data_IF_706703130618
#
_entry.id   IF_706703130618
#
_cell.length_a   1.000
_cell.length_b   1.000
_cell.length_c   1.000
_cell.angle_alpha   90.00
_cell.angle_beta   90.00
_cell.angle_gamma   90.00
#
_symmetry.space_group_name_H-M   'P 1'
#
loop_
_entity.id
_entity.type
_entity.pdbx_description
1 polymer ?
#
# COMPACT_ATOMS: atom_id res chain seq x y z
N UNK A 1 -21.54 31.49 -13.90
CA UNK A 1 -20.52 31.10 -13.51
C UNK A 1 -20.91 31.00 -11.83
N UNK A 2 -21.93 31.53 -11.18
CA UNK A 2 -21.92 31.13 -9.83
C UNK A 2 -22.53 29.35 -9.06
N UNK A 3 -23.07 29.15 -10.19
CA UNK A 3 -22.73 27.00 -9.58
C UNK A 3 -21.70 26.50 -9.35
N UNK A 4 -21.04 26.81 -10.58
CA UNK A 4 -19.86 26.24 -10.57
C UNK A 4 -18.55 26.63 -9.30
N UNK A 5 -18.75 27.90 -8.72
CA UNK A 5 -17.90 28.14 -7.69
C UNK A 5 -18.87 27.60 -6.29
N UNK A 6 -19.84 27.52 -5.97
CA UNK A 6 -20.28 27.00 -5.14
C UNK A 6 -20.05 25.36 -5.00
N UNK A 7 -20.17 25.24 -6.23
CA UNK A 7 -20.07 23.32 -6.08
C UNK A 7 -18.48 22.99 -5.19
N UNK A 8 -17.40 23.49 -6.04
CA UNK A 8 -16.03 23.45 -5.67
C UNK A 8 -15.75 24.46 -4.42
N UNK A 9 -16.68 25.06 -3.75
CA UNK A 9 -16.74 25.54 -2.53
C UNK A 9 -17.29 24.06 -1.41
N UNK A 10 -18.26 23.47 -1.83
CA UNK A 10 -18.98 22.62 -1.31
C UNK A 10 -18.04 21.28 -1.45
N UNK A 11 -17.49 21.27 -2.46
CA UNK A 11 -16.30 19.81 -1.70
C UNK A 11 -15.13 19.96 -1.71
N UNK A 12 -14.99 21.52 -1.58
CA UNK A 12 -13.58 21.91 -0.42
C UNK A 12 -13.75 21.91 1.32
N UNK A 13 -15.14 21.85 1.55
CA UNK A 13 -15.88 21.88 2.83
C UNK A 13 -15.77 20.25 2.87
N UNK A 14 -16.58 19.37 2.33
CA UNK A 14 -16.71 17.84 2.70
C UNK A 14 -15.28 17.60 2.76
N UNK A 15 -14.17 17.75 1.65
CA UNK A 15 -12.74 17.46 2.00
C UNK A 15 -11.84 17.57 3.14
N UNK A 16 -12.27 18.82 3.80
CA UNK A 16 -11.42 19.31 4.94
C UNK A 16 -12.45 18.22 6.11
N UNK A 17 -13.66 18.47 6.29
CA UNK A 17 -14.27 17.69 7.28
C UNK A 17 -13.89 16.11 7.25
N UNK A 18 -14.26 15.75 6.11
CA UNK A 18 -13.33 13.87 5.72
C UNK A 18 -11.52 14.23 6.04
N UNK A 19 -10.94 15.15 5.94
CA UNK A 19 -9.66 14.92 6.07
C UNK A 19 -9.52 14.58 7.90
N UNK A 20 -10.57 15.68 8.91
CA UNK A 20 -10.23 15.96 9.80
C UNK A 20 -10.67 14.56 10.45
N UNK A 21 -11.76 13.90 10.05
CA UNK A 21 -12.49 12.87 10.70
C UNK A 21 -11.40 11.18 10.48
N UNK A 22 -10.11 11.36 9.41
CA UNK A 22 -9.78 10.73 8.69
C UNK A 22 -8.30 10.91 10.00
N UNK A 23 -7.92 12.19 10.22
CA UNK A 23 -7.06 12.19 11.47
C UNK A 23 -6.89 11.66 12.56
N UNK A 24 -8.76 11.86 12.68
CA UNK A 24 -9.69 11.98 14.23
C UNK A 24 -9.09 10.37 14.46
N UNK A 25 -9.77 9.66 13.80
CA UNK A 25 -9.96 7.80 13.57
C UNK A 25 -8.19 7.49 13.77
N UNK A 26 -7.33 8.17 12.68
CA UNK A 26 -6.01 7.89 12.61
C UNK A 26 -5.22 7.91 14.55
N UNK A 27 -5.86 8.89 14.62
CA UNK A 27 -5.33 8.89 16.40
C UNK A 27 -5.96 8.17 17.36
N UNK A 28 -6.95 7.98 17.33
CA UNK A 28 -7.76 7.14 18.29
C UNK A 28 -7.36 5.69 17.59
N UNK A 29 -7.30 5.05 16.02
CA UNK A 29 -6.98 3.66 16.19
C UNK A 29 -5.70 3.57 16.77
N UNK A 30 -4.89 4.33 16.83
CA UNK A 30 -3.37 4.00 16.98
C UNK A 30 -3.08 4.15 18.53
N UNK A 31 -4.06 5.13 19.24
CA UNK A 31 -3.83 5.15 20.73
C UNK A 31 -4.45 4.13 21.34
N UNK A 32 -5.39 3.07 20.52
CA UNK A 32 -6.50 2.52 21.85
C UNK A 32 -6.35 1.04 20.93
N UNK A 33 -5.92 0.42 19.03
CA UNK A 33 -6.26 -0.48 18.64
C UNK A 33 -5.06 -1.14 17.89
N UNK A 34 -3.70 -0.47 18.25
CA UNK A 34 -2.58 -1.18 17.44
C UNK A 34 -2.52 -2.61 17.25
N UNK A 35 -3.20 -2.66 18.66
CA UNK A 35 -3.04 -4.81 19.17
C UNK A 35 -4.00 -5.41 17.95
N UNK A 36 -4.65 -5.01 17.46
CA UNK A 36 -5.61 -5.52 16.47
C UNK A 36 -5.02 -5.66 14.71
N UNK A 37 -4.07 -5.36 14.78
CA UNK A 37 -3.37 -5.07 13.13
C UNK A 37 -2.52 -6.61 13.16
N UNK A 38 -2.60 -6.71 12.01
CA UNK A 38 -1.87 -7.76 10.91
C UNK A 38 -0.50 -7.20 11.01
N UNK A 39 -0.42 -5.98 11.18
CA UNK A 39 1.33 -5.45 11.64
C UNK A 39 2.02 -5.62 12.37
N UNK A 40 1.63 -6.52 13.87
CA UNK A 40 1.56 -6.92 14.68
C UNK A 40 2.09 -8.61 14.35
N UNK A 41 1.10 -9.06 13.57
CA UNK A 41 1.86 -10.60 13.82
C UNK A 41 3.30 -9.88 12.90
N UNK A 42 3.60 -9.76 11.61
CA UNK A 42 4.93 -9.56 11.11
C UNK A 42 6.25 -8.90 11.78
N UNK A 43 5.41 -8.18 12.94
CA UNK A 43 6.66 -7.71 13.57
C UNK A 43 7.15 -9.02 14.90
N UNK A 44 6.18 -9.83 15.03
CA UNK A 44 6.51 -10.77 16.15
C UNK A 44 7.06 -11.68 15.97
N UNK A 45 6.60 -12.18 14.05
CA UNK A 45 7.14 -13.34 13.57
C UNK A 45 8.87 -12.98 13.60
N UNK A 46 9.21 -11.36 13.27
CA UNK A 46 10.45 -11.05 12.96
C UNK A 46 11.02 -10.91 14.47
N UNK A 47 10.25 -11.29 15.19
CA UNK A 47 11.28 -11.04 16.72
C UNK A 47 11.98 -12.72 17.10
N UNK A 48 10.69 -13.33 16.87
CA UNK A 48 10.78 -15.04 16.88
C UNK A 48 11.94 -15.09 15.84
N UNK A 49 12.32 -14.50 14.79
CA UNK A 49 12.93 -15.02 13.48
C UNK A 49 14.79 -14.78 14.53
N UNK A 50 14.17 -13.74 14.65
CA UNK A 50 15.63 -12.89 15.45
C UNK A 50 15.85 -13.34 16.57
N UNK A 51 15.14 -14.19 17.30
CA UNK A 51 15.64 -15.39 18.52
C UNK A 51 15.94 -16.42 18.27
N UNK A 52 15.73 -16.79 17.27
CA UNK A 52 15.70 -18.73 16.72
C UNK A 52 14.76 -19.47 16.86
N UNK A 53 13.94 -18.94 17.30
CA UNK A 53 12.58 -19.49 17.51
C UNK A 53 11.82 -20.08 16.21
N UNK A 54 10.85 -20.93 15.93
CA UNK A 54 9.69 -21.04 15.02
C UNK A 54 9.00 -20.05 14.98
N UNK A 55 8.39 -19.39 13.69
CA UNK A 55 7.41 -18.35 13.52
C UNK A 55 6.04 -18.55 13.20
N UNK A 56 6.33 -19.26 12.45
CA UNK A 56 4.99 -20.73 12.19
C UNK A 56 3.97 -21.14 13.00
N UNK A 57 4.63 -21.70 14.22
CA UNK A 57 4.32 -22.57 15.18
C UNK A 57 3.65 -22.14 16.38
N UNK A 58 3.15 -20.80 16.60
CA UNK A 58 2.17 -20.25 17.46
C UNK A 58 0.81 -20.67 17.36
N UNK A 59 0.37 -21.22 18.65
CA UNK A 59 -0.79 -21.58 18.34
C UNK A 59 -2.11 -21.03 18.05
N UNK A 60 -3.26 -21.64 17.10
CA UNK A 60 -3.76 -20.97 16.70
C UNK A 60 -4.94 -20.92 17.81
N UNK A 61 -4.58 -20.01 18.56
CA UNK A 61 -5.72 -18.85 19.24
C UNK A 61 -6.22 -18.05 18.58
N UNK A 62 -7.48 -17.81 19.27
CA UNK A 62 -8.08 -16.65 18.48
C UNK A 62 -7.99 -15.59 19.65
N UNK A 63 -6.56 -15.16 19.95
CA UNK A 63 -5.85 -14.29 21.05
C UNK A 63 -5.23 -13.41 20.06
N UNK A 64 -5.52 -12.13 20.43
CA UNK A 64 -4.91 -10.88 19.46
C UNK A 64 -3.17 -10.89 20.32
N UNK A 65 -2.35 -10.90 19.41
CA UNK A 65 -2.12 -10.59 18.16
C UNK A 65 -2.12 -12.14 17.40
N UNK A 66 -2.64 -12.10 15.91
CA UNK A 66 -3.39 -13.38 15.18
C UNK A 66 -2.14 -14.22 14.74
N UNK A 67 -2.10 -15.12 14.72
CA UNK A 67 -1.13 -16.05 13.87
C UNK A 67 -0.75 -15.64 12.73
N UNK A 68 0.76 -15.94 12.39
CA UNK A 68 1.31 -14.96 11.02
C UNK A 68 0.98 -16.37 10.43
N UNK A 69 0.00 -15.59 9.09
CA UNK A 69 -0.06 -16.99 8.24
C UNK A 69 0.62 -16.36 6.82
N UNK A 70 1.11 -15.62 6.54
CA UNK A 70 1.89 -14.85 5.72
C UNK A 70 3.13 -15.89 5.34
N UNK A 71 3.54 -15.19 3.60
CA UNK A 71 4.86 -15.48 3.26
C UNK A 71 6.16 -15.12 3.78
N UNK A 72 7.01 -15.68 4.00
CA UNK A 72 8.10 -15.74 5.24
C UNK A 72 8.84 -14.40 4.55
N UNK A 73 9.27 -14.11 3.42
CA UNK A 73 10.08 -13.01 2.85
C UNK A 73 9.24 -12.04 4.33
N UNK A 74 7.94 -11.34 4.14
CA UNK A 74 7.78 -10.57 4.91
C UNK A 74 7.92 -10.38 6.92
N UNK A 75 7.98 -11.33 7.27
CA UNK A 75 8.90 -11.80 8.59
C UNK A 75 10.56 -11.10 8.12
N UNK A 76 11.17 -12.30 7.49
CA UNK A 76 12.77 -11.94 6.82
C UNK A 76 12.62 -9.86 7.03
N UNK A 77 12.19 -9.63 6.28
CA UNK A 77 12.19 -8.16 5.66
C UNK A 77 12.01 -7.27 7.11
N UNK A 78 11.67 -7.55 7.82
CA UNK A 78 11.00 -7.00 9.50
C UNK A 78 12.69 -7.20 10.41
N UNK A 79 12.97 -8.56 10.47
CA UNK A 79 13.77 -9.06 11.21
C UNK A 79 15.42 -7.62 11.73
N UNK A 80 15.91 -6.90 10.83
CA UNK A 80 16.44 -5.94 11.29
C UNK A 80 15.97 -5.04 12.18
N UNK A 81 14.51 -4.88 12.42
CA UNK A 81 13.77 -4.02 13.34
C UNK A 81 13.20 -5.23 14.37
N UNK A 82 13.87 -6.23 14.55
CA UNK A 82 13.20 -7.04 15.59
C UNK A 82 13.45 -6.63 17.42
N UNK A 83 14.98 -6.12 17.26
CA UNK A 83 15.10 -5.40 18.17
C UNK A 83 13.97 -4.12 19.11
N UNK A 84 13.35 -3.00 18.13
CA UNK A 84 12.79 -1.78 18.20
C UNK A 84 11.32 -2.06 18.83
N UNK A 85 11.21 -0.97 19.81
CA UNK A 85 9.59 -1.13 20.10
C UNK A 85 8.33 -1.51 19.20
N UNK A 86 7.55 -1.95 19.09
CA UNK A 86 6.61 -1.80 17.98
C UNK A 86 6.09 -0.96 17.40
N UNK A 87 5.68 -0.11 18.16
CA UNK A 87 5.39 1.34 18.10
C UNK A 87 6.11 2.28 17.12
N UNK A 88 7.87 1.65 17.48
CA UNK A 88 8.47 2.86 16.77
C UNK A 88 8.54 2.23 15.06
N UNK A 89 8.42 0.94 15.04
CA UNK A 89 8.64 0.23 13.76
C UNK A 89 7.14 0.36 12.66
N UNK A 90 6.20 0.41 13.69
CA UNK A 90 4.49 1.07 13.18
C UNK A 90 5.01 2.25 12.39
N UNK A 91 5.57 3.05 13.54
CA UNK A 91 5.72 5.32 13.07
C UNK A 91 6.44 4.64 11.81
N UNK A 92 7.55 4.11 11.74
CA UNK A 92 8.40 3.97 10.72
C UNK A 92 7.96 3.04 8.95
N UNK A 93 7.00 1.89 9.60
CA UNK A 93 6.27 1.52 8.28
C UNK A 93 5.51 2.26 8.01
N UNK A 94 4.27 3.34 8.59
CA UNK A 94 3.62 4.15 8.47
C UNK A 94 4.62 5.33 7.22
N UNK A 95 5.46 6.03 7.57
CA UNK A 95 5.95 6.42 6.90
C UNK A 95 6.70 6.27 5.51
N UNK A 96 7.32 4.94 5.80
CA UNK A 96 7.66 3.86 4.35
C UNK A 96 6.40 3.74 3.04
N UNK A 97 5.46 3.69 4.13
CA UNK A 97 4.06 3.10 3.54
C UNK A 97 3.41 4.22 2.69
N UNK A 98 3.45 5.33 3.32
CA UNK A 98 3.42 6.96 2.68
C UNK A 98 4.41 7.24 1.88
N UNK A 99 5.31 6.55 1.60
CA UNK A 99 6.78 7.01 0.66
C UNK A 99 6.30 6.12 -0.72
N UNK A 100 5.68 5.04 -0.30
CA UNK A 100 5.38 4.33 -1.53
C UNK A 100 3.82 4.75 -2.08
N UNK A 101 3.30 5.13 -1.42
CA UNK A 101 1.87 5.66 -2.02
C UNK A 101 2.14 6.54 -3.04
N UNK A 102 3.03 7.69 -2.61
CA UNK A 102 3.59 8.87 -3.11
C UNK A 102 4.20 8.93 -4.03
N UNK A 103 4.93 7.32 -4.39
CA UNK A 103 5.96 7.14 -5.60
C UNK A 103 5.43 6.38 -6.54
N UNK A 104 4.18 5.65 -5.99
CA UNK A 104 3.13 4.90 -7.36
C UNK A 104 2.65 5.56 -7.74
N UNK A 105 1.58 6.46 -6.93
CA UNK A 105 0.88 7.50 -7.65
C UNK A 105 1.23 8.52 -8.79
N UNK A 106 2.85 8.47 -8.72
CA UNK A 106 3.58 10.18 -9.16
C UNK A 106 4.18 8.95 -10.69
N UNK A 107 4.93 7.62 -10.43
CA UNK A 107 4.93 7.02 -11.59
C UNK A 107 3.80 6.86 -12.14
N UNK A 108 2.93 6.72 -11.79
CA UNK A 108 1.48 6.20 -12.68
C UNK A 108 0.96 7.43 -13.81
N UNK A 109 1.05 8.70 -12.73
CA UNK A 109 0.69 10.14 -13.44
C UNK A 109 1.85 10.37 -14.31
N UNK A 110 2.67 10.52 -14.06
CA UNK A 110 4.38 10.45 -15.07
C UNK A 110 4.00 9.27 -16.16
N UNK A 111 3.32 8.22 -16.23
CA UNK A 111 3.45 7.45 -17.35
C UNK A 111 2.49 7.57 -17.90
N UNK A 112 1.38 8.19 -17.45
CA UNK A 112 0.14 8.35 -17.73
C UNK A 112 -0.34 9.80 -18.79
N UNK A 113 0.98 11.02 -18.43
CA UNK A 113 0.62 12.09 -18.25
C UNK A 113 0.37 12.82 -19.76
N UNK A 114 0.41 12.17 -20.77
CA UNK A 114 -0.24 13.10 -21.82
C UNK A 114 -1.14 12.80 -22.67
N UNK A 115 -2.06 11.19 -22.29
CA UNK A 115 -3.33 11.13 -21.78
C UNK A 115 -3.99 11.90 -20.50
N UNK A 116 -3.78 11.48 -19.37
CA UNK A 116 -4.49 12.06 -18.23
C UNK A 116 -4.29 13.94 -17.67
N UNK A 117 -2.97 14.02 -18.27
CA UNK A 117 -3.20 15.68 -17.99
C UNK A 117 -4.19 16.39 -18.98
N UNK A 118 -4.30 16.03 -20.75
CA UNK A 118 -4.94 17.22 -20.72
C UNK A 118 -6.77 16.77 -20.39
N UNK A 119 -6.88 15.94 -20.40
CA UNK A 119 -8.28 15.74 -19.66
C UNK A 119 -8.88 16.36 -18.36
N UNK A 120 -7.71 16.46 -17.24
CA UNK A 120 -7.99 16.80 -16.18
C UNK A 120 -8.06 18.46 -16.02
N UNK A 121 -8.09 19.16 -17.14
CA UNK A 121 -7.69 20.93 -17.08
C UNK A 121 -6.76 21.51 -15.93
N UNK A 122 -7.35 22.03 -15.48
CA UNK A 122 -6.66 23.41 -14.69
C UNK A 122 -6.15 22.83 -13.19
N UNK A 123 -8.10 22.56 -12.66
CA UNK A 123 -8.37 21.89 -11.22
C UNK A 123 -8.02 20.91 -11.40
N UNK A 124 -8.15 19.54 -12.03
CA UNK A 124 -8.18 18.29 -12.07
C UNK A 124 -7.13 17.62 -11.50
N UNK A 125 -6.24 18.15 -11.54
CA UNK A 125 -4.80 17.31 -11.16
C UNK A 125 -4.68 17.71 -9.20
N UNK A 126 -5.01 19.31 -9.05
CA UNK A 126 -5.29 19.48 -7.05
C UNK A 126 -6.29 18.40 -7.08
N UNK A 127 -7.54 18.37 -7.51
CA UNK A 127 -8.91 17.84 -7.32
C UNK A 127 -8.58 16.19 -7.03
N UNK A 128 -7.64 15.66 -7.81
CA UNK A 128 -6.90 14.40 -8.18
C UNK A 128 -6.47 14.03 -6.81
N UNK A 129 -5.08 14.74 -6.55
CA UNK A 129 -4.46 14.88 -5.57
C UNK A 129 -5.31 14.98 -4.21
N UNK A 130 -5.96 16.28 -4.07
CA UNK A 130 -6.47 15.77 -3.20
C UNK A 130 -7.77 14.41 -2.43
N UNK A 131 -8.10 14.34 -3.79
CA UNK A 131 -8.90 12.76 -3.97
C UNK A 131 -8.13 11.91 -3.22
N UNK A 132 -6.74 11.54 -4.22
CA UNK A 132 -6.70 10.22 -3.35
C UNK A 132 -5.49 10.55 -1.63
N UNK A 133 -5.72 11.51 -1.60
CA UNK A 133 -5.12 11.88 -0.20
C UNK A 133 -6.09 11.29 0.99
N UNK A 134 -7.07 11.75 0.39
CA UNK A 134 -8.45 11.49 1.10
C UNK A 134 -8.93 10.12 0.63
N UNK A 135 -8.56 8.67 -0.04
CA UNK A 135 -9.16 7.97 -0.13
C UNK A 135 -8.92 6.70 0.95
N UNK A 136 -10.41 6.70 1.24
CA UNK A 136 -10.33 5.72 2.75
C UNK A 136 -9.11 4.71 2.70
N UNK A 137 -9.65 4.18 1.71
CA UNK A 137 -9.05 2.72 1.40
C UNK A 137 -7.36 2.71 1.87
N UNK A 138 -6.53 4.03 1.53
CA UNK A 138 -5.31 4.57 1.65
C UNK A 138 -5.11 4.52 3.26
N UNK A 139 -6.19 5.07 3.90
CA UNK A 139 -6.52 5.43 5.69
C UNK A 139 -6.49 4.28 5.63
N UNK A 140 -7.29 3.23 5.60
CA UNK A 140 -7.76 2.22 6.26
C UNK A 140 -6.25 1.07 5.92
N UNK A 141 -5.80 0.99 5.25
CA UNK A 141 -3.98 0.06 5.42
C UNK A 141 -3.45 0.58 5.90
N UNK A 142 -3.09 2.24 5.75
CA UNK A 142 -2.25 2.81 7.03
C UNK A 142 -2.74 2.73 8.69
N UNK A 143 -3.49 2.75 8.42
CA UNK A 143 -4.28 2.36 9.91
C UNK A 143 -4.09 0.71 10.58
N UNK A 144 -3.74 -0.25 9.66
CA UNK A 144 -3.60 -1.57 10.02
C UNK A 144 -2.07 -1.95 9.84
N UNK A 145 -1.24 -1.06 9.58
CA UNK A 145 0.07 -1.71 8.90
C UNK A 145 -0.12 -2.82 7.83
N UNK A 146 -0.91 -2.63 6.82
CA UNK A 146 -1.16 -3.05 5.95
C UNK A 146 0.18 -2.89 4.67
N UNK A 147 0.41 -4.36 4.12
CA UNK A 147 1.49 -4.56 2.82
C UNK A 147 0.80 -3.84 1.56
N UNK A 148 -0.22 -3.93 1.26
CA UNK A 148 -1.15 -3.50 -0.33
C UNK A 148 -0.47 -2.19 -0.17
N UNK A 149 -0.09 -1.34 -0.03
CA UNK A 149 0.68 -0.12 -0.43
C UNK A 149 1.74 -0.31 -1.09
N UNK A 150 2.75 -0.92 -0.39
CA UNK A 150 4.00 -1.60 -0.94
C UNK A 150 3.72 -2.77 -2.13
N UNK A 151 2.79 -3.43 -2.12
CA UNK A 151 2.44 -4.40 -3.05
C UNK A 151 2.25 -3.34 -4.69
N UNK A 152 0.78 -2.53 -4.57
CA UNK A 152 0.89 -1.47 -5.31
C UNK A 152 2.23 -0.73 -5.80
N UNK A 153 3.35 -0.26 -5.13
CA UNK A 153 4.26 0.19 -5.60
C UNK A 153 4.87 -0.49 -6.59
N UNK A 154 5.15 -1.74 -6.04
CA UNK A 154 5.72 -3.27 -6.82
C UNK A 154 5.20 -3.78 -8.15
N UNK A 155 3.84 -3.54 -8.04
CA UNK A 155 2.89 -3.73 -9.32
C UNK A 155 3.33 -2.54 -10.64
N UNK A 156 2.60 -1.63 -9.94
CA UNK A 156 3.62 -0.17 -10.55
C UNK A 156 4.73 -0.28 -11.17
N UNK A 157 5.73 -0.11 -10.62
CA UNK A 157 6.98 -0.99 -11.08
C UNK A 157 7.34 -2.04 -12.31
N UNK A 158 6.45 -3.08 -12.21
CA UNK A 158 6.46 -4.09 -12.96
C UNK A 158 5.69 -3.38 -14.42
N UNK A 159 4.39 -2.99 -14.21
CA UNK A 159 3.60 -2.92 -15.32
C UNK A 159 4.81 -1.72 -15.92
N UNK A 160 5.55 -0.58 -15.74
CA UNK A 160 6.39 0.39 -16.51
C UNK A 160 7.13 -0.28 -16.85
N UNK A 161 7.69 -1.61 -16.66
CA UNK A 161 9.14 -2.68 -16.49
C UNK A 161 8.69 -3.61 -17.89
N UNK A 162 7.05 -3.60 -17.72
CA UNK A 162 6.71 -4.52 -19.39
C UNK A 162 6.41 -3.23 -20.39
N UNK A 163 5.82 -2.20 -20.31
CA UNK A 163 5.99 -1.42 -21.40
C UNK A 163 7.11 -0.97 -21.81
N UNK A 164 8.29 -1.24 -20.71
CA UNK A 164 9.59 -1.04 -21.59
C UNK A 164 10.05 -2.30 -22.20
N UNK A 165 9.73 -3.36 -22.30
CA UNK A 165 10.08 -4.72 -22.70
C UNK A 165 10.85 -5.38 -22.08
N UNK A 166 10.98 -5.09 -20.93
CA UNK A 166 11.94 -5.48 -19.26
C UNK A 166 11.25 -6.70 -18.58
N UNK A 167 11.07 -7.60 -19.26
CA UNK A 167 10.72 -8.97 -18.57
C UNK A 167 10.89 -9.35 -17.81
N UNK A 168 11.92 -9.74 -17.65
CA UNK A 168 13.08 -10.60 -16.50
C UNK A 168 12.16 -9.37 -14.99
N UNK A 169 12.81 -8.14 -15.34
CA UNK A 169 13.15 -7.22 -14.20
C UNK A 169 11.13 -6.97 -13.81
N UNK A 170 10.52 -7.11 -14.50
CA UNK A 170 9.05 -6.58 -14.24
C UNK A 170 8.63 -7.98 -13.72
N UNK A 171 9.06 -9.54 -13.92
CA UNK A 171 8.73 -10.65 -12.77
C UNK A 171 9.49 -10.67 -11.78
N UNK A 172 10.71 -9.90 -11.55
CA UNK A 172 11.62 -9.77 -10.66
C UNK A 172 10.78 -9.52 -9.49
N UNK A 173 10.04 -8.32 -9.54
CA UNK A 173 9.28 -7.27 -8.82
C UNK A 173 7.94 -8.23 -8.58
N UNK A 174 7.05 -8.55 -9.63
CA UNK A 174 6.34 -9.11 -9.50
C UNK A 174 6.41 -10.77 -8.35
N UNK A 175 7.73 -11.24 -8.23
CA UNK A 175 7.72 -12.60 -7.77
C UNK A 175 7.91 -11.37 -5.93
N UNK A 176 8.56 -11.03 -6.43
CA UNK A 176 8.84 -10.00 -4.84
C UNK A 176 7.19 -9.63 -4.03
N UNK A 177 6.29 -9.05 -5.16
CA UNK A 177 5.33 -9.03 -4.42
C UNK A 177 4.20 -10.15 -3.76
N UNK A 178 4.62 -11.24 -4.62
CA UNK A 178 3.87 -12.41 -4.71
C UNK A 178 4.93 -13.15 -3.20
N UNK A 179 5.98 -13.46 -3.20
CA UNK A 179 6.86 -13.30 -1.95
C UNK A 179 6.37 -12.31 -0.63
N UNK A 180 5.85 -11.22 -1.01
CA UNK A 180 5.31 -10.55 0.54
C UNK A 180 3.77 -10.87 0.92
N UNK A 181 3.09 -10.91 0.12
CA UNK A 181 1.73 -11.87 0.13
C UNK A 181 1.24 -12.32 -1.10
N UNK A 182 0.54 -13.73 -1.02
CA UNK A 182 0.21 -14.76 -2.50
C UNK A 182 -0.81 -13.65 -3.13
N UNK A 183 -1.64 -13.00 -2.71
CA UNK A 183 -2.88 -12.53 -3.53
C UNK A 183 -2.46 -12.26 -5.33
N UNK A 184 -1.40 -11.52 -5.30
CA UNK A 184 -0.76 -11.04 -7.20
C UNK A 184 0.13 -12.05 -7.83
N UNK A 185 -0.48 -13.50 -7.01
CA UNK A 185 0.38 -14.68 -7.56
C UNK A 185 -0.99 -15.11 -9.28
N UNK A 186 -2.16 -14.49 -8.71
CA UNK A 186 -3.00 -13.79 -9.80
C UNK A 186 -3.01 -13.29 -11.06
N UNK A 187 -1.86 -12.27 -10.68
CA UNK A 187 -1.78 -11.82 -12.02
C UNK A 187 -0.77 -12.63 -12.95
N UNK A 188 0.12 -14.01 -12.80
CA UNK A 188 0.51 -14.64 -13.18
C UNK A 188 -0.07 -15.43 -14.34
N UNK A 189 -1.54 -15.50 -13.89
CA UNK A 189 -2.32 -16.26 -14.75
C UNK A 189 -2.66 -15.81 -15.71
N UNK A 190 -2.82 -14.45 -15.76
CA UNK A 190 -3.69 -13.61 -16.15
C UNK A 190 -2.21 -13.07 -17.78
N UNK A 191 -0.94 -12.96 -17.50
CA UNK A 191 0.26 -12.46 -18.02
C UNK A 191 0.07 -13.11 -19.46
N UNK A 192 0.26 -14.76 -19.32
CA UNK A 192 0.33 -15.40 -20.56
C UNK A 192 -0.75 -14.50 -21.93
N UNK A 193 -2.25 -14.77 -21.64
CA UNK A 193 -2.99 -13.99 -22.18
C UNK A 193 -2.51 -12.46 -22.83
N UNK A 194 -2.15 -11.75 -21.85
CA UNK A 194 -1.77 -10.57 -22.47
C UNK A 194 -0.91 -10.65 -23.70
N UNK A 195 0.31 -11.32 -22.81
CA UNK A 195 1.47 -11.53 -24.35
C UNK A 195 0.94 -12.22 -25.42
N UNK A 196 -0.08 -12.98 -25.70
CA UNK A 196 -0.71 -13.63 -26.83
C UNK A 196 -0.95 -12.24 -27.58
N UNK A 197 -2.23 -11.37 -27.35
CA UNK A 197 -3.15 -10.58 -27.59
C UNK A 197 -2.06 -9.12 -28.67
N UNK A 198 -1.00 -9.14 -28.39
CA UNK A 198 -0.51 -7.65 -28.95
C UNK A 198 0.00 -6.90 -27.76
N UNK A 199 1.43 -6.65 -27.99
CA UNK A 199 2.10 -5.79 -26.83
C UNK A 199 1.74 -4.78 -26.48
N UNK A 200 1.31 -4.89 -24.90
CA UNK A 200 1.01 -3.54 -24.19
C UNK A 200 1.12 -2.11 -24.82
N UNK A 201 -0.11 -2.06 -25.52
CA UNK A 201 -0.53 -0.36 -25.94
C UNK A 201 -0.64 0.62 -24.66
#
# INVERSE_FOLDING_TARGET
MNLKIGLLWGFSVLSIALAAYIIADYTVFALFFIEATDFISYVLAAQRIGSGQPFYEVPVVFETPAPYIYPPLMAVVLVPFAGLPIELVFVGWTIFSIGCWVAAIALIVYALRQTLLPRLGQMGLPVLVAWLALFPALHQHLIYGQVQIQILLLLVGAWLLLRRQRDGWAGGLLGVAIAIKLFPALLVVCLPYSAACGRYC
#
